data_IF_762941987468
#
_entry.id   IF_762941987468
#
_cell.length_a   1.000
_cell.length_b   1.000
_cell.length_c   1.000
_cell.angle_alpha   90.00
_cell.angle_beta   90.00
_cell.angle_gamma   90.00
#
_symmetry.space_group_name_H-M   'P 1'
#
loop_
_entity.id
_entity.type
_entity.pdbx_description
1 polymer ?
#
# COMPACT_ATOMS: atom_id res chain seq x y z
N UNK A 1 29.15 2.79 -6.59
CA UNK A 1 29.17 3.92 -5.66
C UNK A 1 28.49 4.04 -4.58
N UNK A 2 28.76 4.53 -3.88
CA UNK A 2 28.17 4.95 -2.36
C UNK A 2 28.12 6.53 -2.48
N UNK A 3 26.80 7.14 -1.97
CA UNK A 3 26.56 8.81 -2.57
C UNK A 3 26.02 9.12 -0.81
N UNK A 4 26.19 9.89 0.24
CA UNK A 4 25.46 10.32 1.20
C UNK A 4 24.78 11.53 0.39
N UNK A 5 23.15 11.61 0.83
CA UNK A 5 22.34 12.38 0.33
C UNK A 5 22.23 13.33 1.90
N UNK A 6 21.55 14.35 2.27
CA UNK A 6 20.64 14.71 2.79
C UNK A 6 19.64 15.64 2.31
N UNK A 7 18.57 15.21 2.59
CA UNK A 7 17.12 15.98 2.45
C UNK A 7 16.73 16.89 3.99
N UNK A 8 15.47 17.37 4.02
CA UNK A 8 14.91 17.78 4.78
C UNK A 8 14.22 16.78 6.48
N UNK A 9 14.07 15.67 5.94
CA UNK A 9 13.61 14.65 6.86
C UNK A 9 14.73 14.00 7.21
N UNK A 10 16.27 14.41 6.88
CA UNK A 10 17.35 13.75 7.89
C UNK A 10 18.77 13.39 6.37
N UNK A 11 19.77 12.30 6.77
CA UNK A 11 20.94 12.19 5.77
C UNK A 11 20.21 10.85 6.16
N UNK A 12 20.60 9.83 4.36
CA UNK A 12 20.74 8.73 4.13
C UNK A 12 21.49 8.33 3.13
N UNK A 13 22.22 6.89 2.79
CA UNK A 13 23.24 6.57 2.08
C UNK A 13 22.52 6.13 0.74
N UNK A 14 22.68 6.17 0.16
CA UNK A 14 22.41 5.61 -1.75
C UNK A 14 23.38 5.04 -2.16
N UNK A 15 23.42 3.78 -2.50
CA UNK A 15 24.45 2.44 -2.86
C UNK A 15 23.92 2.45 -4.29
N UNK A 16 24.72 2.87 -5.64
CA UNK A 16 24.23 2.96 -6.74
C UNK A 16 25.35 1.61 -7.60
N UNK A 17 24.68 1.06 -8.23
CA UNK A 17 26.17 0.03 -9.37
C UNK A 17 26.47 1.12 -10.18
N UNK A 18 27.65 0.54 -10.68
CA UNK A 18 29.05 1.60 -11.39
C UNK A 18 28.24 2.24 -12.74
N UNK A 19 27.15 1.25 -13.39
CA UNK A 19 26.65 1.50 -14.38
C UNK A 19 25.15 1.99 -14.24
N UNK A 20 25.02 2.82 -13.37
CA UNK A 20 23.57 3.72 -12.72
C UNK A 20 23.52 4.87 -13.84
N UNK A 21 22.54 4.74 -13.81
CA UNK A 21 22.02 6.72 -14.94
C UNK A 21 21.62 7.47 -14.04
N UNK A 22 21.59 8.44 -14.81
CA UNK A 22 20.96 9.72 -14.54
C UNK A 22 19.68 9.53 -13.70
N UNK A 23 18.69 8.66 -13.97
CA UNK A 23 17.11 8.13 -13.64
C UNK A 23 17.37 7.45 -12.59
N UNK A 24 18.54 6.40 -12.51
CA UNK A 24 18.64 5.69 -10.92
C UNK A 24 18.92 6.80 -9.93
N UNK A 25 19.94 7.62 -10.28
CA UNK A 25 20.22 8.34 -9.38
C UNK A 25 19.08 9.37 -8.69
N UNK A 26 18.13 9.83 -9.62
CA UNK A 26 17.29 10.82 -9.40
C UNK A 26 16.11 9.29 -8.54
N UNK A 27 15.77 8.59 -8.88
CA UNK A 27 14.83 7.80 -8.30
C UNK A 27 15.27 7.17 -7.40
N UNK A 28 16.57 6.87 -6.73
CA UNK A 28 16.86 6.42 -5.75
C UNK A 28 16.34 7.70 -4.78
N UNK A 29 17.15 8.83 -5.23
CA UNK A 29 16.80 10.08 -4.37
C UNK A 29 15.50 10.60 -3.81
N UNK A 30 14.46 10.38 -4.57
CA UNK A 30 12.83 10.32 -4.55
C UNK A 30 12.83 9.10 -3.31
N UNK A 31 13.19 8.08 -4.32
CA UNK A 31 12.62 6.64 -2.81
C UNK A 31 13.42 6.93 -1.57
N UNK A 32 14.47 7.83 -1.18
CA UNK A 32 14.92 7.77 -0.11
C UNK A 32 14.54 9.27 0.68
N UNK A 33 14.44 10.11 0.07
CA UNK A 33 13.63 11.45 0.67
C UNK A 33 12.02 11.69 0.71
N UNK A 34 11.41 10.76 -0.21
CA UNK A 34 10.35 11.19 -0.32
C UNK A 34 9.81 12.75 -1.18
N UNK A 35 10.69 12.99 -2.29
CA UNK A 35 10.78 14.13 -2.26
C UNK A 35 10.24 14.16 -4.23
N UNK A 36 9.27 14.76 -4.31
CA UNK A 36 9.39 14.13 -6.16
C UNK A 36 10.01 15.36 -7.38
N UNK A 37 9.89 16.67 -6.66
CA UNK A 37 10.56 17.43 -7.19
C UNK A 37 11.72 18.42 -6.58
N UNK A 38 12.72 17.79 -6.82
CA UNK A 38 13.99 18.62 -5.95
C UNK A 38 15.29 19.36 -6.56
N UNK A 39 15.84 20.13 -5.94
CA UNK A 39 16.92 20.92 -6.67
C UNK A 39 18.61 19.53 -6.03
N UNK A 40 18.81 19.11 -6.32
CA UNK A 40 19.94 18.91 -5.95
C UNK A 40 21.34 19.52 -6.16
N UNK A 41 22.40 19.53 -4.93
CA UNK A 41 23.31 20.49 -4.58
C UNK A 41 24.28 19.63 -4.58
N UNK A 42 25.48 19.89 -4.77
CA UNK A 42 27.19 19.08 -3.88
C UNK A 42 28.20 20.17 -3.81
N UNK A 43 29.06 19.98 -2.92
CA UNK A 43 30.56 21.04 -2.79
C UNK A 43 30.19 21.78 -2.12
N UNK A 44 31.18 22.87 -1.41
CA UNK A 44 31.06 23.88 -0.94
C UNK A 44 31.98 24.89 -1.70
N UNK A 45 31.27 26.16 -2.37
CA UNK A 45 30.02 26.48 -1.85
C UNK A 45 29.08 25.64 -2.72
N UNK A 46 27.68 25.77 -2.23
CA UNK A 46 26.94 24.73 -2.62
C UNK A 46 26.69 24.80 -4.30
N UNK A 47 26.99 23.84 -5.25
CA UNK A 47 26.25 24.20 -6.94
C UNK A 47 25.80 23.01 -6.81
N UNK A 48 24.75 23.91 -8.15
CA UNK A 48 23.35 23.12 -8.35
C UNK A 48 23.80 21.81 -9.57
N UNK A 49 23.68 20.75 -9.34
CA UNK A 49 23.70 19.59 -9.95
C UNK A 49 23.19 19.58 -11.77
N UNK A 50 22.22 20.13 -11.44
CA UNK A 50 20.75 20.24 -12.74
C UNK A 50 20.36 18.83 -12.94
N UNK A 51 20.28 18.03 -12.30
CA UNK A 51 20.21 16.46 -12.62
C UNK A 51 18.52 16.69 -14.01
N UNK A 52 17.80 17.23 -13.61
CA UNK A 52 16.57 17.40 -14.57
C UNK A 52 17.05 18.22 -16.04
N UNK A 53 17.86 18.51 -16.27
CA UNK A 53 18.37 19.13 -17.52
C UNK A 53 18.67 18.24 -17.98
N UNK A 54 19.68 17.04 -17.71
CA UNK A 54 20.47 16.02 -17.98
C UNK A 54 19.56 14.98 -18.91
N UNK A 55 20.66 14.12 -20.06
CA UNK A 55 19.36 12.94 -20.50
C UNK A 55 19.55 11.84 -19.41
N UNK A 56 17.85 11.39 -19.37
CA UNK A 56 17.77 10.21 -18.06
C UNK A 56 18.75 8.78 -18.24
N UNK A 57 18.87 8.85 -19.32
CA UNK A 57 19.98 7.80 -19.78
C UNK A 57 21.27 7.58 -19.66
N UNK A 58 21.84 8.70 -19.64
CA UNK A 58 23.31 9.16 -19.31
C UNK A 58 23.40 8.36 -17.60
N UNK A 59 24.93 8.21 -18.28
CA UNK A 59 25.36 7.40 -16.57
C UNK A 59 25.70 8.65 -15.61
N UNK A 60 25.71 7.83 -14.41
CA UNK A 60 26.31 8.57 -13.59
C UNK A 60 27.83 9.26 -13.68
N UNK A 61 28.27 8.26 -14.05
CA UNK A 61 30.23 8.54 -13.85
C UNK A 61 30.42 9.24 -15.19
N UNK A 62 29.10 9.72 -16.13
CA UNK A 62 29.54 11.03 -17.16
C UNK A 62 29.36 12.28 -16.56
N UNK A 63 28.72 12.51 -15.73
CA UNK A 63 28.86 13.45 -14.72
C UNK A 63 30.48 14.22 -14.83
N UNK A 64 30.84 15.50 -14.64
CA UNK A 64 31.96 16.30 -14.41
C UNK A 64 31.86 16.18 -13.15
N UNK A 65 31.92 14.80 -12.02
CA UNK A 65 31.87 15.58 -10.75
C UNK A 65 31.99 13.70 -10.05
N UNK A 66 32.95 13.20 -9.02
CA UNK A 66 33.15 11.84 -8.53
C UNK A 66 32.41 12.05 -7.55
N UNK A 67 31.20 11.59 -7.64
CA UNK A 67 30.24 11.39 -6.88
C UNK A 67 30.08 10.13 -5.52
N UNK A 68 31.54 9.30 -6.14
CA UNK A 68 31.40 8.29 -4.85
C UNK A 68 31.77 9.08 -3.93
N UNK A 69 31.57 8.38 -2.41
CA UNK A 69 32.34 9.40 -0.90
C UNK A 69 31.85 10.52 -0.99
N UNK A 70 30.80 11.33 -2.24
CA UNK A 70 29.73 12.71 -1.82
C UNK A 70 29.51 12.83 -0.83
N UNK A 71 28.84 13.98 -0.35
CA UNK A 71 27.66 14.49 0.07
C UNK A 71 27.04 15.35 -0.73
N UNK A 72 25.39 14.65 -1.17
CA UNK A 72 24.63 15.45 -2.09
C UNK A 72 23.56 16.12 -1.23
N UNK A 73 23.43 17.73 -1.11
CA UNK A 73 22.01 18.32 -0.67
C UNK A 73 20.43 18.58 -1.41
N UNK A 74 19.77 17.58 -1.07
CA UNK A 74 18.40 17.44 -1.69
C UNK A 74 17.52 18.42 -0.74
N UNK A 75 17.14 19.55 -1.34
CA UNK A 75 16.03 20.91 -1.38
C UNK A 75 14.92 20.39 -2.75
N UNK A 76 13.62 20.51 -1.76
CA UNK A 76 12.36 20.78 -3.05
C UNK A 76 12.33 21.91 -2.86
N UNK A 77 12.04 21.78 -4.82
CA UNK A 77 11.48 22.71 -5.62
C UNK A 77 10.09 23.27 -5.43
N UNK A 78 9.69 24.11 -4.79
CA UNK A 78 8.14 25.09 -4.92
C UNK A 78 8.28 25.65 -6.44
N UNK A 79 7.74 25.20 -7.40
CA UNK A 79 7.13 26.15 -8.74
C UNK A 79 5.84 26.85 -8.12
N UNK A 80 6.81 28.62 -7.78
CA UNK A 80 5.98 29.53 -7.25
C UNK A 80 6.78 30.66 -8.49
N UNK A 81 5.22 31.15 -9.40
CA UNK A 81 4.84 32.19 -10.10
C UNK A 81 4.69 33.28 -8.88
N UNK A 82 5.49 34.25 -9.20
CA UNK A 82 5.79 35.50 -8.66
C UNK A 82 4.44 36.16 -8.31
N UNK A 83 3.51 36.75 -7.49
CA UNK A 83 2.86 37.77 -7.50
C UNK A 83 2.70 38.12 -5.99
N UNK A 84 3.00 39.22 -5.63
CA UNK A 84 2.69 40.22 -4.16
C UNK A 84 1.62 39.36 -3.32
N UNK A 85 1.89 39.79 -2.25
CA UNK A 85 1.21 40.57 -0.75
C UNK A 85 0.34 39.61 -0.04
N UNK A 86 0.96 39.28 1.07
CA UNK A 86 -0.05 39.43 2.77
C UNK A 86 -0.62 38.20 3.21
N UNK A 87 -0.32 37.75 4.49
CA UNK A 87 -1.40 37.40 5.44
C UNK A 87 -1.76 35.84 5.62
N UNK A 88 -1.40 35.07 6.16
CA UNK A 88 -1.91 33.79 6.51
C UNK A 88 -1.43 33.38 7.58
N UNK A 89 -2.42 33.25 8.83
CA UNK A 89 -2.41 32.31 10.06
C UNK A 89 -2.15 30.79 9.57
N UNK A 90 -1.49 29.89 10.27
CA UNK A 90 -1.26 28.51 10.65
C UNK A 90 -2.49 27.68 10.22
N UNK A 91 -2.66 26.94 9.30
CA UNK A 91 -3.25 25.16 9.70
C UNK A 91 -2.54 24.44 9.01
N UNK A 92 -2.22 23.41 9.40
CA UNK A 92 -1.44 21.89 9.26
C UNK A 92 -1.87 21.56 8.24
N UNK A 93 -1.67 20.88 7.35
CA UNK A 93 -0.94 19.43 6.48
C UNK A 93 -2.26 18.87 5.64
N UNK A 94 -2.01 19.21 4.71
CA UNK A 94 -2.19 18.43 3.24
C UNK A 94 -0.93 18.19 2.47
N UNK A 95 -0.90 17.17 2.13
CA UNK A 95 -0.29 16.20 0.42
C UNK A 95 -0.56 14.90 0.84
N UNK A 96 -1.10 14.17 -0.11
CA UNK A 96 -0.35 14.19 -1.59
C UNK A 96 -1.70 13.92 -2.34
N UNK A 97 -2.11 15.00 -3.75
CA UNK A 97 -3.24 15.09 -4.66
C UNK A 97 -2.59 14.62 -6.14
N UNK A 98 -1.14 14.77 -6.55
CA UNK A 98 -1.30 15.15 -7.89
C UNK A 98 -0.71 13.48 -8.45
N UNK A 99 -0.39 12.34 -7.78
CA UNK A 99 0.04 11.51 -8.25
C UNK A 99 -1.21 10.19 -8.47
N UNK A 100 -2.23 10.32 -8.49
CA UNK A 100 -3.16 8.79 -8.58
C UNK A 100 -4.12 9.53 -10.12
N UNK A 101 -3.43 10.75 -10.42
CA UNK A 101 -4.59 11.01 -11.66
C UNK A 101 -4.22 10.42 -13.22
N UNK A 102 -3.33 9.65 -12.94
CA UNK A 102 -3.33 8.74 -14.81
C UNK A 102 -3.74 7.46 -14.12
N UNK A 103 -4.42 6.88 -13.10
CA UNK A 103 -4.41 5.64 -13.10
C UNK A 103 -5.83 4.78 -13.82
N UNK A 104 -7.10 6.38 -13.57
CA UNK A 104 -8.13 5.91 -14.47
C UNK A 104 -8.63 5.73 -15.68
N UNK A 105 -7.55 6.34 -17.09
CA UNK A 105 -7.88 6.13 -18.44
C UNK A 105 -8.11 4.88 -19.16
N UNK A 106 -7.59 3.79 -18.58
CA UNK A 106 -6.93 2.60 -19.18
C UNK A 106 -7.25 1.34 -19.14
N UNK A 107 -7.81 0.80 -17.94
CA UNK A 107 -8.40 -0.36 -17.59
C UNK A 107 -9.78 -1.35 -18.34
N UNK A 108 -9.77 -1.16 -19.46
CA UNK A 108 -10.83 -1.12 -20.62
C UNK A 108 -10.53 -2.20 -21.13
N UNK A 109 -8.96 -2.46 -22.15
CA UNK A 109 -9.04 -3.37 -22.66
C UNK A 109 -7.40 -4.39 -23.01
N UNK A 110 -7.56 -4.66 -21.41
CA UNK A 110 -6.74 -6.27 -21.62
C UNK A 110 -7.62 -7.32 -21.60
N UNK A 111 -7.14 -8.21 -22.42
CA UNK A 111 -7.90 -9.44 -22.84
C UNK A 111 -7.46 -10.53 -21.20
N UNK A 112 -8.85 -11.48 -20.92
CA UNK A 112 -8.68 -11.94 -19.71
C UNK A 112 -7.87 -13.12 -20.30
N UNK A 113 -6.95 -13.17 -19.08
CA UNK A 113 -6.12 -14.15 -18.64
C UNK A 113 -6.98 -15.51 -17.83
N UNK A 114 -7.64 -16.13 -18.58
CA UNK A 114 -8.54 -17.40 -17.51
C UNK A 114 -7.68 -18.07 -16.51
N UNK A 115 -7.24 -17.59 -15.22
CA UNK A 115 -6.67 -18.78 -14.75
C UNK A 115 -7.63 -18.89 -13.87
N UNK A 116 -8.52 -20.04 -14.61
CA UNK A 116 -9.44 -21.25 -14.19
C UNK A 116 -8.95 -21.86 -12.97
N UNK A 117 -9.08 -20.95 -11.71
CA UNK A 117 -8.87 -22.01 -10.49
C UNK A 117 -10.54 -22.28 -10.34
N UNK A 118 -10.93 -23.48 -10.38
CA UNK A 118 -12.43 -24.30 -10.24
C UNK A 118 -12.47 -23.86 -8.85
N UNK A 119 -14.27 -23.43 -9.18
CA UNK A 119 -14.16 -23.16 -7.55
C UNK A 119 -15.15 -24.14 -6.36
N UNK A 120 -13.97 -25.31 -6.60
CA UNK A 120 -14.59 -26.84 -6.10
C UNK A 120 -13.46 -27.17 -5.24
N UNK A 121 -12.20 -26.69 -5.52
CA UNK A 121 -11.41 -27.47 -4.18
C UNK A 121 -10.54 -26.54 -3.70
N UNK A 122 -11.45 -26.44 -2.53
CA UNK A 122 -10.75 -25.91 -1.10
C UNK A 122 -9.18 -25.77 -1.19
N UNK A 123 -7.85 -25.12 -1.75
CA UNK A 123 -7.20 -25.88 -1.92
C UNK A 123 -6.07 -26.09 -0.01
N UNK A 124 -6.54 -27.54 0.05
CA UNK A 124 -5.93 -27.96 1.41
C UNK A 124 -4.51 -27.66 1.63
N UNK A 125 -3.55 -27.52 0.73
CA UNK A 125 -2.30 -27.28 0.63
C UNK A 125 -1.87 -25.70 1.47
N UNK A 126 -2.62 -24.82 1.18
CA UNK A 126 -2.48 -23.61 1.58
C UNK A 126 -2.39 -23.24 2.91
N UNK A 127 -3.69 -24.16 3.39
CA UNK A 127 -4.19 -23.95 4.83
C UNK A 127 -3.30 -24.48 5.74
N UNK A 128 -2.45 -26.03 5.46
CA UNK A 128 -1.77 -25.92 5.90
C UNK A 128 -0.24 -25.30 6.38
N UNK A 129 0.20 -24.23 5.63
CA UNK A 129 1.73 -23.32 5.11
C UNK A 129 1.16 -22.14 5.96
N UNK A 130 -0.09 -21.74 6.61
CA UNK A 130 -0.26 -20.57 6.58
C UNK A 130 0.29 -20.63 8.37
N UNK A 131 1.03 -19.34 8.99
CA UNK A 131 1.81 -20.11 9.76
C UNK A 131 0.65 -19.70 11.20
N UNK A 132 0.50 -19.91 12.39
CA UNK A 132 -0.28 -19.70 13.40
C UNK A 132 0.66 -19.37 14.59
N UNK A 133 -0.01 -18.20 15.54
CA UNK A 133 0.46 -18.15 17.01
C UNK A 133 -0.16 -18.70 17.90
N UNK A 134 0.49 -19.20 19.16
CA UNK A 134 -0.12 -20.01 20.01
C UNK A 134 -0.58 -19.22 21.03
N UNK A 135 -1.94 -19.24 21.65
CA UNK A 135 -2.33 -18.31 22.51
C UNK A 135 -2.66 -19.42 24.32
N UNK A 136 -1.69 -19.88 24.88
CA UNK A 136 -1.78 -20.88 25.93
C UNK A 136 -3.09 -20.03 26.96
N UNK A 137 -2.91 -18.98 27.37
CA UNK A 137 -3.58 -18.20 28.19
C UNK A 137 -4.87 -17.74 27.92
N UNK A 138 -5.13 -18.14 26.37
CA UNK A 138 -6.82 -18.50 26.09
C UNK A 138 -6.85 -19.52 25.55
N UNK A 139 -6.85 -20.63 25.65
CA UNK A 139 -6.91 -21.72 25.37
C UNK A 139 -7.17 -21.72 23.77
N UNK A 140 -6.62 -20.82 22.99
CA UNK A 140 -6.69 -20.63 21.63
C UNK A 140 -5.46 -20.11 20.95
N UNK A 141 -5.25 -20.38 19.61
CA UNK A 141 -3.99 -19.75 18.64
C UNK A 141 -4.59 -18.65 17.78
N UNK A 142 -3.78 -17.78 17.57
CA UNK A 142 -3.96 -16.66 16.48
C UNK A 142 -3.80 -17.30 15.16
N UNK A 143 -4.83 -16.82 14.19
CA UNK A 143 -4.78 -17.65 12.88
C UNK A 143 -4.78 -16.59 11.91
N UNK A 144 -4.27 -16.41 10.68
CA UNK A 144 -5.13 -15.31 9.04
C UNK A 144 -6.10 -16.49 8.79
N UNK A 145 -7.27 -15.62 8.66
CA UNK A 145 -8.50 -16.46 7.39
C UNK A 145 -8.58 -15.63 6.25
N UNK A 146 -7.79 -16.24 5.46
CA UNK A 146 -7.55 -15.73 3.92
C UNK A 146 -8.57 -15.28 3.36
N UNK A 147 -8.95 -14.35 2.80
CA UNK A 147 -9.75 -13.75 2.15
C UNK A 147 -9.89 -14.42 0.71
N UNK A 148 -11.50 -14.98 0.05
CA UNK A 148 -11.21 -14.82 -1.62
C UNK A 148 -10.79 -13.54 -2.59
N UNK A 149 -9.83 -14.32 -3.38
CA UNK A 149 -9.50 -12.76 -4.22
C UNK A 149 -9.80 -12.56 -5.56
N UNK A 150 -11.18 -11.80 -4.83
CA UNK A 150 -11.83 -11.18 -6.05
C UNK A 150 -12.49 -10.31 -5.90
N UNK A 151 -11.18 -9.42 -6.10
CA UNK A 151 -11.56 -7.40 -6.08
C UNK A 151 -12.22 -7.55 -4.41
N UNK A 152 -12.43 -8.19 -3.63
CA UNK A 152 -13.42 -7.60 -2.47
C UNK A 152 -12.96 -7.84 -1.46
N UNK A 153 -11.37 -8.43 -1.14
CA UNK A 153 -10.62 -9.00 -0.18
C UNK A 153 -10.89 -8.17 0.53
N UNK A 154 -10.68 -6.45 1.08
CA UNK A 154 -11.32 -5.87 2.09
C UNK A 154 -12.66 -5.85 2.45
N UNK A 155 -13.62 -6.06 1.65
CA UNK A 155 -14.93 -5.57 2.10
C UNK A 155 -15.58 -7.01 2.69
N UNK A 156 -14.78 -8.36 2.10
CA UNK A 156 -14.71 -9.26 3.31
C UNK A 156 -13.97 -9.60 4.20
N UNK A 157 -13.18 -9.06 4.38
CA UNK A 157 -12.05 -8.79 5.78
C UNK A 157 -13.09 -8.59 7.07
N UNK A 158 -13.43 -6.99 6.69
CA UNK A 158 -13.86 -6.59 7.22
C UNK A 158 -15.57 -6.96 7.63
N UNK A 159 -16.37 -7.47 6.99
CA UNK A 159 -17.70 -8.16 6.60
C UNK A 159 -17.11 -9.55 7.83
N UNK A 160 -15.91 -10.02 7.29
CA UNK A 160 -15.81 -11.32 8.49
C UNK A 160 -15.21 -10.68 9.44
N UNK A 161 -14.72 -9.67 10.19
CA UNK A 161 -14.80 -9.27 10.90
C UNK A 161 -15.92 -8.78 12.30
N UNK A 162 -16.90 -7.77 11.98
CA UNK A 162 -17.77 -7.33 12.17
C UNK A 162 -19.03 -7.59 12.05
N UNK A 163 -19.35 -8.75 10.92
CA UNK A 163 -20.75 -9.37 10.55
C UNK A 163 -20.33 -11.34 10.43
N UNK A 164 -19.90 -11.29 11.50
CA UNK A 164 -19.94 -13.49 11.53
C UNK A 164 -21.22 -13.89 10.98
N UNK A 165 -20.80 -14.74 10.29
CA UNK A 165 -21.75 -15.49 9.52
C UNK A 165 -22.53 -14.66 8.56
N UNK A 166 -22.57 -13.87 8.27
CA UNK A 166 -23.13 -13.01 6.85
C UNK A 166 -22.08 -13.27 5.88
N UNK A 167 -22.55 -14.53 4.64
CA UNK A 167 -21.80 -14.45 3.43
C UNK A 167 -22.38 -13.55 2.57
N UNK A 168 -21.13 -13.13 2.26
CA UNK A 168 -21.86 -11.81 0.56
C UNK A 168 -22.42 -10.92 1.29
N UNK A 169 -21.94 -10.41 2.33
CA UNK A 169 -22.46 -8.61 2.78
C UNK A 169 -21.15 -7.38 1.63
N UNK A 170 -20.72 -7.69 0.71
CA UNK A 170 -20.06 -7.22 -0.15
C UNK A 170 -20.53 -5.98 -0.80
N UNK A 171 -21.76 -6.35 -1.35
CA UNK A 171 -22.70 -5.37 -1.94
C UNK A 171 -23.21 -4.48 -1.35
N UNK A 172 -23.81 -4.84 -0.18
CA UNK A 172 -24.15 -3.75 0.87
C UNK A 172 -22.62 -2.53 1.79
N UNK A 173 -21.71 -3.44 1.99
CA UNK A 173 -20.40 -2.45 2.24
C UNK A 173 -20.31 -1.60 1.06
N UNK A 174 -20.07 -1.78 0.21
CA UNK A 174 -20.39 -1.33 -1.42
C UNK A 174 -20.95 -0.23 -1.64
N UNK A 175 -22.44 -0.21 -0.95
CA UNK A 175 -23.46 0.64 -1.13
C UNK A 175 -23.20 1.67 0.53
N UNK A 176 -22.55 1.25 1.43
CA UNK A 176 -23.23 1.68 2.33
C UNK A 176 -21.61 2.60 2.46
N UNK A 177 -20.67 2.17 1.98
CA UNK A 177 -19.25 3.66 1.48
C UNK A 177 -19.89 4.54 0.39
N UNK A 178 -20.21 4.32 -0.74
CA UNK A 178 -21.46 4.71 -1.91
C UNK A 178 -22.10 5.92 -1.47
N UNK A 179 -23.31 5.26 -0.23
CA UNK A 179 -24.25 6.32 0.70
C UNK A 179 -23.40 7.36 1.91
N UNK A 180 -22.72 7.05 2.50
CA UNK A 180 -21.81 7.65 3.27
C UNK A 180 -20.99 9.12 2.31
N UNK A 181 -20.44 8.80 1.38
CA UNK A 181 -19.80 9.56 0.41
C UNK A 181 -20.87 10.60 -0.32
N UNK A 182 -22.15 10.28 -0.45
CA UNK A 182 -23.17 11.09 -1.09
C UNK A 182 -23.65 11.92 0.33
N UNK A 183 -23.60 11.42 1.42
CA UNK A 183 -24.25 12.24 2.48
C UNK A 183 -23.16 13.10 3.25
N UNK A 184 -21.86 12.52 2.69
CA UNK A 184 -20.77 13.57 3.74
C UNK A 184 -19.98 14.32 2.37
N UNK A 185 -20.30 14.92 0.90
CA UNK A 185 -19.97 15.62 0.26
C UNK A 185 -18.63 16.57 0.29
N UNK A 186 -18.84 17.37 1.79
CA UNK A 186 -18.17 18.42 2.20
C UNK A 186 -17.10 17.62 2.44
N UNK A 187 -17.00 16.59 3.16
CA UNK A 187 -15.58 15.69 3.33
C UNK A 187 -15.08 14.76 2.22
N UNK A 188 -15.52 13.92 1.60
CA UNK A 188 -15.55 13.28 0.40
C UNK A 188 -15.51 14.05 -1.07
N UNK A 189 -14.66 15.03 -1.14
CA UNK A 189 -14.60 16.26 -1.80
C UNK A 189 -13.98 15.47 -3.00
N UNK A 190 -13.65 16.03 -4.32
CA UNK A 190 -12.80 15.57 -5.51
C UNK A 190 -11.68 15.40 -5.30
N UNK A 191 -11.32 16.34 -3.91
CA UNK A 191 -9.95 16.32 -3.47
C UNK A 191 -9.62 15.10 -3.19
N UNK A 192 -10.14 14.90 -2.23
CA UNK A 192 -10.24 13.72 -0.97
C UNK A 192 -10.13 12.26 -2.15
N UNK A 193 -11.10 12.41 -2.82
CA UNK A 193 -11.68 11.30 -3.39
C UNK A 193 -10.85 10.77 -5.24
N UNK A 194 -10.18 11.88 -5.14
CA UNK A 194 -9.74 12.38 -6.64
C UNK A 194 -10.48 11.90 -7.81
N UNK A 195 -11.84 11.68 -7.76
CA UNK A 195 -12.96 11.85 -8.58
C UNK A 195 -13.93 12.80 -8.05
N UNK A 196 -15.07 12.79 -8.89
CA UNK A 196 -16.21 13.30 -8.43
C UNK A 196 -16.96 12.29 -7.24
N UNK A 197 -17.69 13.11 -6.76
CA UNK A 197 -18.42 12.27 -5.54
C UNK A 197 -18.96 10.59 -6.05
N UNK A 198 -20.23 11.65 -7.27
CA UNK A 198 -20.96 10.61 -8.18
C UNK A 198 -20.36 9.48 -8.81
N UNK A 199 -19.05 9.79 -9.58
CA UNK A 199 -18.17 9.34 -10.30
C UNK A 199 -17.70 7.70 -9.06
N UNK A 200 -16.96 8.18 -8.25
CA UNK A 200 -16.04 7.65 -6.85
C UNK A 200 -17.90 6.55 -6.03
N UNK A 201 -18.57 7.08 -6.27
CA UNK A 201 -19.93 6.32 -5.68
C UNK A 201 -20.06 5.01 -6.94
N UNK A 202 -20.38 5.72 -8.18
CA UNK A 202 -20.98 4.63 -9.08
C UNK A 202 -19.83 3.55 -8.92
N UNK A 203 -18.25 3.74 -9.37
CA UNK A 203 -17.10 3.03 -9.29
C UNK A 203 -16.91 2.18 -7.77
N UNK A 204 -17.04 2.37 -6.99
CA UNK A 204 -16.88 2.03 -5.59
C UNK A 204 -18.30 0.60 -5.63
N UNK A 205 -19.22 0.79 -6.40
CA UNK A 205 -19.89 -0.39 -6.47
C UNK A 205 -19.93 -1.34 -7.39
N UNK A 206 -18.55 -1.35 -7.63
CA UNK A 206 -18.61 -2.58 -9.29
C UNK A 206 -17.68 -3.30 -8.30
N UNK A 207 -17.99 -4.91 -8.96
CA UNK A 207 -17.39 -5.69 -8.37
C UNK A 207 -15.38 -5.59 -8.72
N UNK A 208 -15.58 -4.87 -9.59
CA UNK A 208 -13.55 -4.78 -10.15
C UNK A 208 -12.57 -3.78 -8.92
N UNK A 209 -13.57 -2.91 -8.37
CA UNK A 209 -13.01 -1.45 -7.44
C UNK A 209 -12.52 -2.14 -6.18
N UNK A 210 -11.26 -1.91 -6.16
CA UNK A 210 -10.58 -2.32 -4.83
C UNK A 210 -11.02 -1.45 -3.76
N UNK A 211 -11.38 -1.71 -2.56
CA UNK A 211 -11.18 -0.66 -1.49
C UNK A 211 -10.02 -0.61 -0.70
N UNK A 212 -9.49 0.70 0.13
CA UNK A 212 -8.74 1.04 0.87
C UNK A 212 -9.11 2.23 2.11
N UNK A 213 -8.20 2.86 2.26
CA UNK A 213 -8.03 3.34 3.17
C UNK A 213 -9.63 4.68 3.54
N UNK A 214 -10.22 5.01 2.26
CA UNK A 214 -11.47 5.42 2.49
C UNK A 214 -12.16 4.41 3.04
N UNK A 215 -12.76 3.60 2.24
CA UNK A 215 -13.27 2.28 2.50
C UNK A 215 -13.34 2.07 4.40
N UNK A 216 -11.51 2.10 4.82
CA UNK A 216 -11.57 1.55 6.14
C UNK A 216 -12.11 1.96 7.27
N UNK A 217 -11.86 3.42 6.33
CA UNK A 217 -12.21 4.89 7.32
C UNK A 217 -13.85 5.22 7.70
N UNK A 218 -14.19 5.34 6.77
CA UNK A 218 -15.91 5.15 6.44
C UNK A 218 -16.27 3.96 7.34
N UNK A 219 -16.18 2.34 7.23
CA UNK A 219 -16.82 1.28 7.70
C UNK A 219 -16.16 0.73 9.10
N UNK A 220 -15.29 1.48 9.95
CA UNK A 220 -14.64 1.79 10.88
C UNK A 220 -15.76 2.67 11.64
N UNK A 221 -16.18 3.67 11.17
CA UNK A 221 -16.98 5.04 11.77
C UNK A 221 -18.00 3.84 11.70
N UNK A 222 -18.94 3.53 10.65
CA UNK A 222 -20.10 3.01 10.45
C UNK A 222 -20.25 2.07 11.41
N UNK A 223 -19.20 0.98 11.79
CA UNK A 223 -19.72 -0.17 12.66
C UNK A 223 -19.11 0.37 14.60
N UNK A 224 -18.64 1.85 14.47
CA UNK A 224 -18.26 2.16 15.89
C UNK A 224 -17.02 1.22 16.47
N UNK A 225 -16.12 0.55 15.56
CA UNK A 225 -14.87 0.00 15.98
C UNK A 225 -13.51 0.20 15.76
N UNK A 226 -12.80 0.37 16.18
CA UNK A 226 -11.28 0.94 15.50
C UNK A 226 -10.86 -0.51 14.83
N UNK A 227 -10.65 0.19 13.16
CA UNK A 227 -9.79 -1.07 12.67
C UNK A 227 -8.20 -0.93 12.37
N UNK A 228 -7.77 -2.30 12.91
CA UNK A 228 -6.21 -1.77 12.93
C UNK A 228 -5.77 -2.66 11.79
N UNK A 229 -5.36 -1.85 10.48
CA UNK A 229 -4.71 -2.80 9.76
C UNK A 229 -2.94 -2.84 9.51
N UNK A 230 -2.77 -3.83 9.29
CA UNK A 230 -1.36 -4.55 9.43
C UNK A 230 -0.44 -4.33 8.25
N UNK A 231 0.41 -3.40 7.96
CA UNK A 231 1.13 -3.78 6.86
C UNK A 231 2.83 -3.53 6.80
N UNK A 232 3.23 -4.67 6.68
CA UNK A 232 4.80 -4.26 6.94
C UNK A 232 5.28 -4.37 7.70
N UNK A 233 4.39 -4.63 8.78
CA UNK A 233 4.68 -4.67 10.66
C UNK A 233 4.45 -3.59 11.07
N UNK A 234 3.90 -1.96 10.28
CA UNK A 234 3.37 -1.16 10.46
C UNK A 234 1.80 -1.27 11.08
N UNK A 235 0.95 -0.34 11.74
CA UNK A 235 -0.63 -0.47 11.95
C UNK A 235 -0.81 1.13 11.61
N UNK A 236 -1.59 0.74 10.70
CA UNK A 236 -2.61 1.95 10.63
C UNK A 236 -3.81 1.39 10.79
N UNK A 237 -4.38 2.58 11.86
CA UNK A 237 -5.55 2.71 12.87
C UNK A 237 -6.38 3.31 12.17
N UNK A 238 -7.65 3.14 12.05
CA UNK A 238 -8.98 3.98 11.96
C UNK A 238 -9.68 3.70 12.63
N UNK A 239 -10.33 5.22 13.35
CA UNK A 239 -11.27 5.33 14.10
C UNK A 239 -10.64 5.16 15.53
N UNK A 240 -9.60 5.78 16.05
CA UNK A 240 -8.96 5.48 17.25
C UNK A 240 -9.86 6.04 18.18
N UNK A 241 -9.84 5.13 19.62
CA UNK A 241 -10.26 5.25 20.56
C UNK A 241 -11.80 4.66 20.88
N UNK A 242 -12.47 3.75 19.89
CA UNK A 242 -13.17 3.13 20.07
C UNK A 242 -12.90 2.11 21.22
N UNK A 243 -14.29 1.35 21.80
CA UNK A 243 -14.28 0.23 22.99
C UNK A 243 -13.42 -1.12 22.70
N UNK A 244 -13.83 -1.53 20.99
CA UNK A 244 -13.84 -2.68 20.46
C UNK A 244 -12.88 -2.13 19.41
N UNK A 245 -12.15 -2.97 18.74
CA UNK A 245 -11.33 -2.84 17.89
C UNK A 245 -11.41 -4.65 16.66
N UNK A 246 -10.99 -4.78 15.27
CA UNK A 246 -10.57 -6.25 14.63
C UNK A 246 -9.46 -5.44 14.09
N UNK A 247 -8.87 -6.64 13.90
CA UNK A 247 -7.26 -6.33 13.22
C UNK A 247 -7.20 -7.32 11.75
N UNK A 248 -6.88 -6.67 10.66
CA UNK A 248 -6.65 -6.90 9.25
C UNK A 248 -5.16 -7.12 8.72
N UNK A 249 -4.85 -7.82 8.29
CA UNK A 249 -3.88 -7.90 7.27
C UNK A 249 -3.27 -7.33 5.93
N UNK A 250 -2.72 -6.55 5.52
CA UNK A 250 -2.72 -6.09 3.87
C UNK A 250 -1.31 -6.33 3.71
N UNK A 251 -1.24 -7.27 2.48
CA UNK A 251 -0.37 -8.09 1.81
C UNK A 251 0.60 -7.13 1.16
N UNK A 252 0.21 -5.88 0.62
CA UNK A 252 0.74 -5.02 -0.77
C UNK A 252 -0.58 -5.07 -1.58
N UNK A 253 -1.52 -5.71 -2.03
CA UNK A 253 -2.40 -6.06 -2.54
C UNK A 253 -3.93 -6.98 -2.52
N UNK A 254 -3.42 -7.55 -1.31
CA UNK A 254 -4.92 -8.51 -0.57
C UNK A 254 -4.88 -7.93 0.64
N UNK A 255 -6.36 -8.17 1.41
CA UNK A 255 -6.57 -7.83 2.61
C UNK A 255 -7.16 -9.41 3.44
N UNK A 256 -6.89 -9.58 4.92
CA UNK A 256 -7.03 -10.96 5.27
C UNK A 256 -7.35 -10.45 6.75
N UNK A 257 -8.11 -11.54 7.63
CA UNK A 257 -8.52 -11.04 8.61
C UNK A 257 -7.76 -11.83 9.88
N UNK A 258 -7.69 -11.16 11.06
CA UNK A 258 -6.85 -11.91 12.09
C UNK A 258 -7.93 -12.34 12.96
N UNK A 259 -7.71 -13.39 13.03
CA UNK A 259 -9.18 -14.21 14.00
C UNK A 259 -7.72 -15.11 15.27
N UNK A 260 -8.58 -15.04 16.73
CA UNK A 260 -8.43 -15.98 17.83
C UNK A 260 -9.27 -16.98 17.46
N UNK A 261 -8.80 -18.17 17.31
CA UNK A 261 -9.66 -19.33 17.01
C UNK A 261 -9.22 -20.35 18.38
N UNK A 262 -9.86 -20.97 18.41
CA UNK A 262 -10.06 -21.86 19.91
C UNK A 262 -8.98 -23.26 19.62
N UNK A 263 -8.32 -23.48 20.57
CA UNK A 263 -7.31 -24.56 20.34
C UNK A 263 -7.16 -25.20 22.03
N UNK A 264 -6.59 -26.67 21.55
CA UNK A 264 -6.10 -27.54 22.67
C UNK A 264 -5.01 -27.79 22.65
N UNK A 265 -4.10 -27.76 24.27
CA UNK A 265 -2.76 -27.90 24.29
C UNK A 265 -2.29 -29.06 23.25
N UNK A 266 -1.29 -28.65 22.91
CA UNK A 266 -0.30 -27.21 23.05
C UNK A 266 -0.57 -25.74 22.22
N UNK A 267 -1.24 -25.78 21.60
CA UNK A 267 -2.16 -24.42 21.48
C UNK A 267 -1.15 -24.59 19.82
N UNK A 268 -0.52 -25.44 19.00
CA UNK A 268 0.38 -25.11 17.87
C UNK A 268 -0.60 -24.56 16.69
N UNK A 269 -1.87 -25.81 16.73
CA UNK A 269 -2.64 -25.58 16.16
C UNK A 269 -4.02 -25.09 16.25
N UNK A 270 -5.12 -24.56 15.51
CA UNK A 270 -6.51 -24.61 15.44
C UNK A 270 -7.09 -25.55 14.58
N UNK A 271 -8.17 -26.59 15.24
CA UNK A 271 -9.04 -27.40 14.30
C UNK A 271 -10.45 -26.98 14.23
N UNK A 272 -11.03 -25.72 15.21
CA UNK A 272 -12.20 -25.19 15.37
C UNK A 272 -12.66 -24.56 14.37
N UNK A 273 -14.14 -25.46 13.80
CA UNK A 273 -14.32 -23.72 12.45
C UNK A 273 -14.17 -23.24 13.13
N UNK A 274 -14.22 -21.83 11.91
CA UNK A 274 -14.14 -20.47 11.95
C UNK A 274 -15.30 -19.72 12.20
N UNK A 275 -16.46 -20.37 12.45
CA UNK A 275 -17.62 -19.98 13.39
C UNK A 275 -17.38 -19.82 15.28
N UNK A 276 -16.38 -20.34 15.38
CA UNK A 276 -16.17 -20.40 16.73
C UNK A 276 -14.73 -18.93 16.79
N UNK A 277 -15.31 -18.35 16.13
CA UNK A 277 -13.81 -17.57 15.97
C UNK A 277 -14.06 -16.26 16.35
N UNK A 278 -13.17 -15.89 17.42
CA UNK A 278 -13.07 -14.29 17.83
C UNK A 278 -12.46 -13.43 17.12
N UNK A 279 -13.36 -12.18 16.47
CA UNK A 279 -12.93 -11.21 15.64
C UNK A 279 -12.37 -10.13 15.90
N UNK A 280 -13.04 -9.97 17.34
CA UNK A 280 -12.99 -8.48 17.52
C UNK A 280 -12.96 -8.35 19.05
N UNK A 281 -12.44 -7.54 19.80
CA UNK A 281 -11.81 -7.41 20.80
C UNK A 281 -11.94 -6.20 21.64
N UNK A 282 -11.73 -5.88 22.89
CA UNK A 282 -11.58 -4.70 23.72
C UNK A 282 -10.40 -3.80 23.21
N UNK A 283 -10.36 -2.96 22.77
CA UNK A 283 -9.23 -2.07 22.73
C UNK A 283 -7.81 -1.61 23.29
N UNK A 284 -8.28 -1.94 24.52
CA UNK A 284 -6.85 -2.12 25.94
C UNK A 284 -6.21 -3.52 25.49
N UNK A 285 -7.07 -4.46 24.64
CA UNK A 285 -6.39 -5.96 24.55
C UNK A 285 -4.75 -5.66 24.05
N UNK A 286 -3.92 -5.67 24.67
CA UNK A 286 -2.71 -5.36 24.09
C UNK A 286 -2.32 -6.97 23.74
N UNK A 287 -2.64 -8.03 24.17
CA UNK A 287 -2.40 -9.66 23.91
C UNK A 287 -2.80 -9.46 22.40
N UNK A 288 -3.29 -9.68 21.99
CA UNK A 288 -4.00 -10.07 20.87
C UNK A 288 -3.34 -9.26 20.29
N UNK A 289 -3.15 -7.97 19.98
CA UNK A 289 -2.09 -7.19 19.39
C UNK A 289 -0.54 -7.69 18.82
N UNK A 290 -0.33 -7.88 20.04
CA UNK A 290 1.10 -8.62 20.32
C UNK A 290 1.47 -9.60 19.51
N UNK A 291 0.30 -10.65 19.17
CA UNK A 291 0.46 -12.10 18.65
C UNK A 291 -0.45 -11.37 17.32
N UNK A 292 -1.11 -10.89 16.49
CA UNK A 292 -1.21 -10.48 15.84
C UNK A 292 -0.06 -9.98 14.81
N UNK A 293 1.15 -9.18 15.83
CA UNK A 293 2.78 -8.18 15.21
C UNK A 293 3.16 -9.71 14.84
N UNK A 294 3.34 -10.72 16.00
CA UNK A 294 4.21 -12.23 15.74
C UNK A 294 3.74 -12.83 14.27
N UNK A 295 2.67 -13.07 14.58
CA UNK A 295 1.84 -13.89 13.18
C UNK A 295 2.32 -12.85 12.24
N UNK A 296 2.49 -11.67 11.89
CA UNK A 296 3.13 -10.51 10.64
C UNK A 296 4.39 -10.93 10.66
N UNK A 297 5.29 -11.30 11.44
CA UNK A 297 6.82 -11.03 11.63
C UNK A 297 6.78 -12.58 11.01
N UNK A 298 6.25 -13.73 11.11
CA UNK A 298 6.10 -15.09 10.45
C UNK A 298 5.95 -14.72 9.35
N UNK A 299 4.49 -14.16 9.01
CA UNK A 299 4.37 -14.13 7.53
C UNK A 299 5.55 -13.44 6.43
N UNK A 300 5.84 -11.90 7.10
CA UNK A 300 7.19 -11.36 6.29
C UNK A 300 8.24 -12.55 6.18
N UNK A 301 8.83 -13.31 7.06
CA UNK A 301 9.88 -14.09 7.30
C UNK A 301 9.54 -15.07 5.48
N UNK A 302 8.16 -15.50 5.70
CA UNK A 302 8.01 -16.65 4.73
C UNK A 302 7.28 -16.03 3.38
N UNK A 303 7.64 -14.58 3.10
CA UNK A 303 7.34 -14.15 2.32
C UNK A 303 5.91 -13.84 1.44
N UNK A 304 5.19 -13.82 2.73
CA UNK A 304 3.85 -13.74 2.73
C UNK A 304 2.89 -12.15 2.19
N UNK A 305 4.11 -11.64 2.40
CA UNK A 305 3.49 -10.03 1.79
C UNK A 305 4.14 -9.66 -0.03
N UNK A 306 3.25 -9.74 -0.96
CA UNK A 306 3.41 -9.42 -2.25
C UNK A 306 4.50 -7.86 -2.57
N UNK A 307 5.31 -7.74 -2.31
CA UNK A 307 6.55 -6.70 -2.42
C UNK A 307 5.84 -6.10 -4.04
N UNK A 308 4.56 -5.46 -4.63
CA UNK A 308 4.05 -5.06 -5.50
C UNK A 308 4.92 -3.80 -5.48
N UNK A 309 5.75 -2.90 -4.59
CA UNK A 309 6.62 -1.72 -4.70
C UNK A 309 8.02 -2.63 -5.13
N UNK A 310 8.67 -3.86 -5.48
CA UNK A 310 9.78 -4.04 -5.88
C UNK A 310 9.73 -4.90 -6.93
N UNK A 311 8.49 -5.29 -7.33
CA UNK A 311 8.60 -6.41 -8.06
C UNK A 311 8.48 -5.90 -9.88
N UNK A 312 9.67 -6.62 -10.19
CA UNK A 312 10.51 -5.84 -11.26
C UNK A 312 9.79 -6.44 -13.01
N UNK A 313 9.15 -5.38 -13.28
CA UNK A 313 8.31 -5.77 -14.84
C UNK A 313 8.83 -5.04 -15.37
N UNK A 314 8.99 -5.51 -16.78
CA UNK A 314 10.09 -5.54 -18.17
C UNK A 314 8.88 -5.36 -19.09
N UNK A 315 8.97 -3.98 -20.09
CA UNK A 315 7.75 -3.99 -21.41
C UNK A 315 8.75 -4.74 -22.42
N UNK A 316 7.98 -5.95 -22.69
CA UNK A 316 8.66 -6.80 -23.71
C UNK A 316 8.58 -5.61 -25.56
N UNK A 317 7.83 -4.40 -25.77
CA UNK A 317 8.20 -3.82 -26.55
C UNK A 317 9.12 -3.04 -26.41
N UNK A 318 9.54 -2.07 -25.63
CA UNK A 318 10.84 -1.46 -25.66
C UNK A 318 11.75 -1.60 -24.72
N UNK A 319 11.54 -2.97 -23.70
CA UNK A 319 12.94 -3.48 -22.95
C UNK A 319 12.91 -2.55 -21.80
N UNK A 320 11.83 -1.27 -21.13
CA UNK A 320 12.22 -0.56 -20.38
C UNK A 320 11.78 -1.61 -19.01
N UNK A 321 12.11 -1.28 -17.98
CA UNK A 321 12.09 -2.00 -16.52
C UNK A 321 11.32 -1.18 -15.12
N UNK A 322 10.62 -1.50 -14.61
CA UNK A 322 9.95 -0.66 -14.27
C UNK A 322 9.85 -1.72 -12.57
N UNK A 323 9.68 -0.67 -11.88
CA UNK A 323 9.59 -1.27 -10.36
C UNK A 323 8.33 -1.09 -9.43
N UNK A 324 7.61 -2.03 -9.48
CA UNK A 324 6.13 -2.61 -8.93
C UNK A 324 5.14 -2.26 -9.73
N UNK A 325 3.98 -2.62 -10.45
CA UNK A 325 2.70 -2.36 -11.33
C UNK A 325 2.59 -1.24 -11.70
N UNK A 326 2.77 -0.22 -10.26
CA UNK A 326 2.08 0.93 -10.82
C UNK A 326 3.27 1.65 -11.54
N UNK A 327 4.09 1.95 -11.92
CA UNK A 327 5.31 1.87 -12.52
C UNK A 327 4.96 1.58 -13.89
N UNK A 328 5.15 0.23 -14.09
CA UNK A 328 4.67 -0.62 -15.03
C UNK A 328 3.51 -0.07 -15.83
N UNK A 329 2.40 0.19 -14.87
CA UNK A 329 1.04 0.89 -15.68
C UNK A 329 1.04 2.54 -16.21
N UNK A 330 1.94 3.02 -15.77
CA UNK A 330 2.33 4.36 -15.91
C UNK A 330 3.16 4.71 -17.65
N UNK A 331 4.02 3.56 -17.97
CA UNK A 331 4.61 3.37 -18.64
C UNK A 331 3.67 3.04 -19.89
N UNK A 332 3.01 1.90 -19.85
CA UNK A 332 2.01 1.38 -20.88
C UNK A 332 0.74 2.50 -21.23
N UNK A 333 0.39 3.21 -20.41
CA UNK A 333 -0.44 4.36 -20.57
C UNK A 333 0.27 5.24 -21.08
N UNK A 334 1.37 5.72 -20.81
CA UNK A 334 2.06 7.38 -21.35
C UNK A 334 2.87 6.76 -23.00
N UNK A 335 2.72 5.42 -23.04
CA UNK A 335 3.90 5.43 -24.42
C UNK A 335 2.86 4.31 -25.22
N UNK A 336 1.93 3.27 -24.66
CA UNK A 336 0.62 3.03 -25.36
C UNK A 336 1.20 1.27 -25.36
N UNK A 337 2.44 0.89 -24.30
CA UNK A 337 2.54 -0.58 -24.37
C UNK A 337 2.43 -0.97 -23.54
N UNK A 338 1.37 -2.41 -24.03
CA UNK A 338 0.59 -3.16 -22.72
C UNK A 338 1.46 -4.38 -22.69
N UNK A 339 2.44 -4.83 -23.33
CA UNK A 339 2.86 -6.33 -23.15
C UNK A 339 4.03 -6.00 -21.98
N UNK A 340 3.96 -6.64 -20.82
CA UNK A 340 4.40 -6.75 -19.71
C UNK A 340 4.85 -8.24 -19.14
N UNK A 341 6.41 -8.17 -19.02
CA UNK A 341 6.44 -9.40 -18.32
C UNK A 341 7.48 -9.07 -16.80
N UNK A 342 7.21 -10.05 -15.93
CA UNK A 342 7.38 -9.86 -14.62
C UNK A 342 8.98 -10.69 -14.83
N UNK A 343 9.73 -9.98 -14.25
CA UNK A 343 11.38 -10.53 -14.12
C UNK A 343 11.86 -10.91 -13.05
N UNK A 344 11.52 -12.57 -13.49
CA UNK A 344 11.75 -13.10 -11.68
C UNK A 344 13.16 -13.16 -11.37
N UNK A 345 13.66 -12.84 -10.37
CA UNK A 345 15.38 -13.25 -9.59
C UNK A 345 15.61 -14.23 -9.96
#
# INVERSE_FOLDING_TARGET
MRIRIRGPKGASTLTLLDEATIADLMGQIHIHTGIANFDVKFGYPPKSLHLEQRDPSELVSKLDIKLDGEQLTISPTTIVSESSNESYKVVAQQTSLAEAKNFFRFAGNLAPHNSSLDPTTSDKRLLDEVPEVPMPSRGATVVLRVMPDDNSCLFRAVGAAVLPGVDQSMPELRSLVASTIQEERHIYTDVVLEKSPDDYCRWIQTLEAWGGAIELGILAKHFEIEICSIDSLRIDRYNEGRSTRCILVYSGIHYDTIAQSPSSPPHLRSHASPDLDQRTWDSHDSEILSKAMELCRILQAKHYYSNTRSMRIRCNTCGAIFYGEHSAAQHAQQIGHSDMSELNN
#
